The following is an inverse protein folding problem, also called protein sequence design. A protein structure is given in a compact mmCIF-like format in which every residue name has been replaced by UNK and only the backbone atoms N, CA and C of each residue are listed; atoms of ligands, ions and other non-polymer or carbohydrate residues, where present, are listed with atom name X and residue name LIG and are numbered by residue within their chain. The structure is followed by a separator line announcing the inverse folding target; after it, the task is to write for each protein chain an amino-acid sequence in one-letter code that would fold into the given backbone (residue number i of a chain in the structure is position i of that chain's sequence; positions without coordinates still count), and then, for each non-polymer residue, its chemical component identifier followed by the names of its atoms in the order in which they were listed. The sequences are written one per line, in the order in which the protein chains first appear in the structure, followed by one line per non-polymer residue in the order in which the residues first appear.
data_IF_892248812506
#
_entry.id   IF_892248812506
#
_cell.length_a   1.000
_cell.length_b   1.000
_cell.length_c   1.000
_cell.angle_alpha   90.00
_cell.angle_beta   90.00
_cell.angle_gamma   90.00
#
_symmetry.space_group_name_H-M   'P 1'
#
loop_
_entity.id
_entity.type
_entity.pdbx_description
1 polymer ?
#
# COMPACT_ATOMS: atom_id res chain seq x y z
N UNK A 1 -11.57 8.39 -3.33
CA UNK A 1 -11.09 8.53 -1.92
C UNK A 1 -12.18 9.61 -1.33
N UNK A 2 -13.32 10.32 -1.80
CA UNK A 2 -14.39 10.99 -1.09
C UNK A 2 -15.15 10.48 -0.53
N UNK A 3 -15.52 8.98 -1.03
CA UNK A 3 -16.73 8.17 -0.93
C UNK A 3 -16.36 7.30 0.12
N UNK A 4 -14.83 7.15 0.92
CA UNK A 4 -14.43 5.78 1.55
C UNK A 4 -13.23 6.39 2.19
N UNK A 5 -13.95 6.88 3.09
CA UNK A 5 -12.88 8.04 4.44
C UNK A 5 -12.49 6.55 5.21
N UNK A 6 -13.05 5.54 5.59
CA UNK A 6 -12.88 4.86 6.26
C UNK A 6 -12.01 3.64 5.75
N UNK A 7 -11.83 3.10 4.32
CA UNK A 7 -11.36 2.66 3.89
C UNK A 7 -10.25 2.18 3.13
N UNK A 8 -9.28 1.23 3.16
CA UNK A 8 -7.74 1.23 2.63
C UNK A 8 -7.85 0.71 1.21
N UNK A 9 -7.64 1.60 0.53
CA UNK A 9 -7.44 1.40 -0.73
C UNK A 9 -6.22 0.69 -1.29
N UNK A 10 -6.70 -0.93 -1.84
CA UNK A 10 -5.90 -1.49 -2.36
C UNK A 10 -5.06 -0.96 -4.08
N UNK A 11 -4.24 -0.47 -3.98
CA UNK A 11 -3.79 -0.32 -5.86
C UNK A 11 -3.12 -1.79 -6.46
N UNK A 12 -3.46 -2.08 -7.61
CA UNK A 12 -3.13 -3.46 -7.89
C UNK A 12 -2.14 -3.14 -9.11
N UNK A 13 -1.13 -3.26 -8.74
CA UNK A 13 0.33 -2.89 -9.63
C UNK A 13 0.98 -4.12 -10.16
N UNK A 14 0.23 -4.96 -11.10
CA UNK A 14 1.14 -6.26 -11.49
C UNK A 14 0.64 -7.10 -10.87
N UNK A 15 1.44 -7.74 -10.09
CA UNK A 15 1.22 -9.17 -8.82
C UNK A 15 1.45 -8.92 -7.87
N UNK A 16 1.45 -7.41 -7.50
CA UNK A 16 1.53 -6.78 -6.10
C UNK A 16 -0.25 -5.79 -5.40
N UNK A 17 -0.37 -6.17 -4.39
CA UNK A 17 -1.31 -4.82 -3.92
C UNK A 17 -1.01 -4.49 -2.97
N UNK A 18 -0.66 -2.49 -3.53
CA UNK A 18 0.04 -1.35 -3.02
C UNK A 18 -0.61 -0.46 -2.38
N UNK A 19 -0.38 -0.19 -1.53
CA UNK A 19 -1.20 1.03 -0.51
C UNK A 19 0.22 2.58 -0.33
N UNK A 20 -0.64 3.57 -0.15
CA UNK A 20 0.07 4.51 0.04
C UNK A 20 0.18 5.36 1.21
N UNK A 21 0.90 6.59 1.13
CA UNK A 21 0.69 7.43 2.26
C UNK A 21 0.04 6.35 3.42
N UNK A 22 -1.07 7.05 4.65
CA UNK A 22 -1.46 6.60 5.80
C UNK A 22 -1.69 5.00 5.99
N UNK A 23 -2.13 4.61 4.34
CA UNK A 23 -2.26 3.70 4.45
C UNK A 23 -1.58 2.50 4.25
N UNK A 24 -0.54 2.85 3.64
CA UNK A 24 0.96 1.98 3.69
C UNK A 24 1.56 1.94 5.21
N UNK A 25 1.39 3.06 6.03
CA UNK A 25 1.89 3.11 7.36
C UNK A 25 1.03 1.96 8.04
N UNK A 26 -0.11 2.27 8.48
CA UNK A 26 -1.49 1.32 8.62
C UNK A 26 -1.41 -0.33 8.47
N UNK A 27 -1.34 -0.28 7.11
CA UNK A 27 -0.97 -1.95 6.52
C UNK A 27 0.14 -2.71 6.97
N UNK A 28 0.90 -2.01 6.76
CA UNK A 28 2.61 -2.26 7.46
C UNK A 28 2.60 -2.78 8.50
N UNK A 29 1.73 -1.70 9.97
CA UNK A 29 1.86 -2.54 11.28
C UNK A 29 1.05 -2.95 11.74
N UNK A 30 -0.29 -3.35 10.72
CA UNK A 30 -1.16 -4.53 10.81
C UNK A 30 -0.85 -5.80 10.57
N UNK A 31 -0.33 -6.00 9.33
CA UNK A 31 0.27 -7.42 8.72
C UNK A 31 1.66 -7.82 8.86
N UNK A 32 2.36 -6.32 9.55
CA UNK A 32 4.02 -6.81 9.68
C UNK A 32 4.60 -7.29 8.72
N UNK A 33 4.26 -6.22 7.62
CA UNK A 33 4.63 -6.23 6.22
C UNK A 33 6.28 -5.03 6.54
N UNK A 34 7.06 -4.84 5.55
CA UNK A 34 7.90 -4.06 5.29
C UNK A 34 7.18 -2.95 4.89
N UNK A 35 7.36 -1.58 5.65
CA UNK A 35 6.97 -0.23 4.92
C UNK A 35 8.29 0.05 4.19
N UNK A 36 8.11 0.52 3.17
CA UNK A 36 9.22 1.35 1.85
C UNK A 36 8.67 2.69 1.79
N UNK A 37 9.27 3.18 0.87
CA UNK A 37 8.74 4.38 0.08
C UNK A 37 9.38 4.30 -1.88
N UNK A 38 8.38 4.78 -2.07
CA UNK A 38 8.54 4.80 -3.44
C UNK A 38 9.52 5.98 -4.18
N UNK A 39 10.33 5.77 -4.95
CA UNK A 39 11.36 7.07 -5.72
C UNK A 39 10.74 6.78 -6.98
N UNK A 40 10.00 7.47 -7.29
CA UNK A 40 9.66 8.14 -8.51
C UNK A 40 9.33 9.38 -8.90
N UNK A 41 10.48 10.15 -9.93
CA UNK A 41 10.53 11.55 -10.21
C UNK A 41 10.37 12.59 -8.87
N UNK A 42 9.56 13.85 -9.11
CA UNK A 42 9.21 14.83 -8.55
C UNK A 42 8.71 14.93 -7.38
N UNK A 43 8.32 13.54 -6.91
CA UNK A 43 7.37 13.06 -5.40
C UNK A 43 8.32 11.96 -4.95
N UNK A 44 9.58 12.35 -4.65
CA UNK A 44 10.55 11.43 -3.94
C UNK A 44 10.13 11.69 -2.58
N UNK A 45 10.11 9.95 -1.76
CA UNK A 45 9.63 9.92 -0.09
C UNK A 45 8.43 9.53 -0.13
N UNK A 46 7.24 8.92 -1.14
CA UNK A 46 5.76 8.43 -0.55
C UNK A 46 6.00 7.05 0.23
N UNK A 47 5.54 7.13 1.21
CA UNK A 47 5.73 5.55 2.03
C UNK A 47 4.72 4.90 1.00
N UNK A 48 4.92 3.90 1.25
CA UNK A 48 3.96 2.51 0.14
C UNK A 48 4.91 1.22 0.95
N UNK A 49 3.42 -0.08 1.33
CA UNK A 49 3.32 -1.00 1.84
C UNK A 49 2.60 -1.83 1.23
N UNK A 50 3.09 -3.06 0.50
CA UNK A 50 2.56 -4.13 -0.30
C UNK A 50 2.70 -5.60 -0.37
N UNK A 51 1.74 -6.65 -0.75
CA UNK A 51 1.77 -7.94 -0.38
C UNK A 51 1.41 -8.31 -1.96
N UNK A 52 1.66 -9.43 -1.98
CA UNK A 52 1.51 -10.83 -3.60
C UNK A 52 0.08 -10.30 -3.55
N UNK A 53 -1.10 -10.57 -5.21
CA UNK A 53 -1.97 -10.81 -5.19
C UNK A 53 -2.56 -12.30 -4.88
N UNK A 54 -1.35 -13.09 -5.21
CA UNK A 54 -1.85 -14.40 -4.52
C UNK A 54 -1.72 -14.83 -3.17
N UNK A 55 -1.44 -13.88 -2.26
CA UNK A 55 -1.63 -13.97 -1.22
C UNK A 55 -3.22 -13.61 -0.51
N UNK A 56 -3.72 -13.10 -1.04
CA UNK A 56 -5.70 -12.61 -1.24
C UNK A 56 -5.79 -14.08 -1.17
N UNK A 57 -6.15 -14.64 -2.28
CA UNK A 57 -6.44 -16.27 -2.25
C UNK A 57 -5.87 -17.24 -1.03
N UNK A 58 -7.19 -17.45 -0.20
CA UNK A 58 -6.90 -18.42 1.02
C UNK A 58 -8.47 -19.45 1.25
#
# INVERSE_FOLDING_TARGET
KADYQDMILLYRMGDFYETFYKDAELISRILGIALTKRSHGKVANVPLAGFPYHALDA
#
